data_IF_054836466095
#
_entry.id   IF_054836466095
#
_cell.length_a   1.000
_cell.length_b   1.000
_cell.length_c   1.000
_cell.angle_alpha   90.00
_cell.angle_beta   90.00
_cell.angle_gamma   90.00
#
_symmetry.space_group_name_H-M   'P 1'
#
loop_
_entity.id
_entity.type
_entity.pdbx_description
1 polymer ?
#
# COMPACT_ATOMS: atom_id res chain seq x y z
N UNK A 1 -19.03 22.06 29.88
CA UNK A 1 -20.51 23.13 29.84
C UNK A 1 -21.46 22.19 29.66
N UNK A 2 -22.93 22.57 30.65
CA UNK A 2 -23.74 21.10 31.07
C UNK A 2 -24.64 22.25 29.59
N UNK A 3 -24.86 21.35 28.68
CA UNK A 3 -25.70 21.83 27.93
C UNK A 3 -27.54 22.17 28.15
N UNK A 4 -27.93 22.63 28.73
CA UNK A 4 -29.63 22.96 29.21
C UNK A 4 -30.61 22.23 28.39
N UNK A 5 -31.08 21.03 28.26
CA UNK A 5 -31.52 20.23 27.55
C UNK A 5 -32.79 21.10 27.07
N UNK A 6 -33.56 21.93 27.68
CA UNK A 6 -34.48 22.54 27.27
C UNK A 6 -33.93 23.72 25.69
N UNK A 7 -32.64 24.37 26.42
CA UNK A 7 -32.34 25.01 24.87
C UNK A 7 -31.67 24.23 23.78
N UNK A 8 -31.08 22.77 24.12
CA UNK A 8 -30.95 22.07 23.00
C UNK A 8 -31.79 21.79 22.16
N UNK A 9 -33.26 21.49 22.90
CA UNK A 9 -35.14 20.98 22.04
C UNK A 9 -34.97 22.10 21.54
N UNK A 10 -35.23 23.46 21.73
CA UNK A 10 -35.56 25.04 21.49
C UNK A 10 -34.89 24.96 20.17
N UNK A 11 -33.48 25.05 20.11
CA UNK A 11 -32.82 25.07 18.71
C UNK A 11 -32.75 23.83 17.85
N UNK A 12 -33.30 22.54 18.22
CA UNK A 12 -33.30 21.66 17.09
C UNK A 12 -34.54 22.10 16.38
N UNK A 13 -35.70 22.66 17.28
CA UNK A 13 -37.20 22.69 16.33
C UNK A 13 -37.00 23.90 16.01
N UNK A 14 -36.04 25.10 15.82
CA UNK A 14 -36.16 25.99 15.79
C UNK A 14 -35.26 25.90 14.37
N UNK A 15 -34.31 25.27 13.93
CA UNK A 15 -33.12 24.93 12.73
C UNK A 15 -34.34 24.07 12.07
N UNK A 16 -35.16 23.46 12.15
CA UNK A 16 -36.22 22.54 11.72
C UNK A 16 -37.08 23.56 11.13
N UNK A 17 -37.67 24.37 11.28
CA UNK A 17 -38.54 25.77 11.15
C UNK A 17 -37.99 26.46 9.65
N UNK A 18 -36.35 26.54 9.48
CA UNK A 18 -35.55 26.88 8.53
C UNK A 18 -36.49 26.43 7.03
N UNK A 19 -36.45 27.41 5.77
CA UNK A 19 -37.20 27.00 4.78
C UNK A 19 -36.08 25.88 3.89
N UNK A 20 -35.16 25.50 4.12
CA UNK A 20 -34.04 25.00 3.79
C UNK A 20 -34.11 23.31 4.59
N UNK A 21 -34.60 23.02 5.36
CA UNK A 21 -35.02 22.32 6.26
C UNK A 21 -35.35 20.83 5.61
N UNK A 22 -35.57 19.68 5.12
CA UNK A 22 -36.05 18.65 4.48
C UNK A 22 -36.90 18.02 5.69
N UNK A 23 -37.05 19.03 7.47
CA UNK A 23 -38.08 17.98 7.91
C UNK A 23 -39.52 18.50 8.01
N UNK A 24 -40.17 17.92 7.91
CA UNK A 24 -41.79 18.00 7.58
C UNK A 24 -42.47 17.82 8.76
N UNK A 25 -42.02 17.70 10.15
CA UNK A 25 -42.77 17.04 11.23
C UNK A 25 -42.46 17.72 12.56
N UNK A 26 -42.58 18.74 12.26
CA UNK A 26 -42.29 19.59 13.15
C UNK A 26 -42.50 19.69 14.78
N UNK A 27 -44.03 19.29 14.56
CA UNK A 27 -45.10 19.16 15.74
C UNK A 27 -44.90 17.63 16.53
N UNK A 28 -44.15 16.46 15.53
CA UNK A 28 -43.85 14.96 15.74
C UNK A 28 -42.97 15.45 16.94
N UNK A 29 -42.25 15.89 16.68
CA UNK A 29 -40.95 16.05 17.32
C UNK A 29 -41.25 16.93 18.67
N UNK A 30 -41.70 17.93 18.38
CA UNK A 30 -42.09 18.56 19.87
C UNK A 30 -42.91 17.44 20.61
N UNK A 31 -43.73 17.12 20.14
CA UNK A 31 -44.82 16.27 21.02
C UNK A 31 -43.70 14.59 21.42
N UNK A 32 -42.93 14.41 20.84
CA UNK A 32 -41.41 13.24 21.50
C UNK A 32 -40.97 14.12 22.53
N UNK A 33 -40.20 15.03 22.44
CA UNK A 33 -39.38 15.98 23.44
C UNK A 33 -40.18 16.14 24.62
N UNK A 34 -41.62 16.77 24.39
CA UNK A 34 -42.46 16.97 25.86
C UNK A 34 -42.77 15.70 26.68
N UNK A 35 -43.27 14.95 25.57
CA UNK A 35 -43.24 13.82 26.36
C UNK A 35 -42.40 12.68 27.09
N UNK A 36 -41.27 12.95 26.68
CA UNK A 36 -39.49 12.47 27.32
C UNK A 36 -39.43 13.35 28.45
N UNK A 37 -39.59 14.59 28.29
CA UNK A 37 -39.42 15.75 29.27
C UNK A 37 -40.12 15.41 30.46
N UNK A 38 -41.62 14.96 30.26
CA UNK A 38 -42.68 14.46 31.33
C UNK A 38 -42.35 13.59 32.20
N UNK A 39 -41.73 12.29 31.47
CA UNK A 39 -41.37 11.01 32.07
C UNK A 39 -40.05 11.13 32.43
N UNK A 40 -39.24 11.88 32.39
CA UNK A 40 -37.78 12.05 32.93
C UNK A 40 -38.21 13.19 34.08
N UNK A 41 -38.88 14.22 34.17
CA UNK A 41 -39.39 14.79 35.45
C UNK A 41 -40.11 13.68 36.48
N UNK A 42 -41.37 13.23 36.02
CA UNK A 42 -42.55 12.32 36.73
C UNK A 42 -41.24 11.44 37.58
N UNK A 43 -40.25 10.83 37.26
CA UNK A 43 -39.30 9.66 37.54
C UNK A 43 -37.74 10.45 38.68
N UNK A 44 -38.04 11.80 37.97
CA UNK A 44 -36.51 11.89 38.68
C UNK A 44 -35.71 12.03 37.79
N UNK A 45 -35.46 11.51 36.91
CA UNK A 45 -34.17 10.95 36.17
C UNK A 45 -33.79 12.40 35.13
N UNK A 46 -32.02 12.13 35.41
CA UNK A 46 -32.02 13.27 34.57
C UNK A 46 -31.51 12.97 33.16
N UNK A 47 -31.50 13.51 32.32
CA UNK A 47 -31.70 13.68 30.91
C UNK A 47 -30.03 13.30 30.59
N UNK A 48 -30.24 11.64 29.76
CA UNK A 48 -29.17 11.63 29.14
C UNK A 48 -30.43 10.79 27.70
N UNK A 49 -28.75 10.40 26.76
CA UNK A 49 -29.30 9.68 25.56
C UNK A 49 -29.54 8.89 25.94
N UNK A 50 -28.92 7.96 27.32
CA UNK A 50 -29.59 6.58 27.23
C UNK A 50 -31.07 6.42 28.14
N UNK A 51 -30.84 7.24 28.81
CA UNK A 51 -32.31 7.72 29.61
C UNK A 51 -33.60 7.35 28.62
N UNK A 52 -32.88 8.19 27.39
CA UNK A 52 -34.22 8.88 26.50
C UNK A 52 -34.25 7.61 25.50
N UNK A 53 -33.38 6.90 25.43
CA UNK A 53 -33.52 5.61 24.45
C UNK A 53 -34.04 4.70 25.22
N UNK A 54 -34.04 4.30 26.72
CA UNK A 54 -34.79 3.53 27.35
C UNK A 54 -35.92 4.03 27.78
N UNK A 55 -36.48 5.26 27.42
CA UNK A 55 -37.80 5.91 27.87
C UNK A 55 -37.94 5.38 26.07
N UNK A 56 -37.90 6.04 24.97
CA UNK A 56 -38.51 4.90 24.03
C UNK A 56 -39.03 3.20 23.67
N UNK A 57 -37.87 2.37 24.38
CA UNK A 57 -38.03 0.77 24.42
C UNK A 57 -39.44 1.00 25.53
N UNK A 58 -39.89 1.24 26.19
CA UNK A 58 -40.84 1.56 27.08
C UNK A 58 -42.14 2.03 26.54
N UNK A 59 -41.99 2.77 25.61
CA UNK A 59 -42.77 3.56 24.79
C UNK A 59 -43.33 2.89 23.48
N UNK A 60 -42.63 2.49 22.94
CA UNK A 60 -42.52 1.06 21.97
C UNK A 60 -43.82 0.30 22.58
N UNK A 61 -43.95 0.15 23.69
CA UNK A 61 -45.06 -0.95 23.70
C UNK A 61 -46.77 -0.06 23.62
N UNK A 62 -46.68 1.19 23.73
CA UNK A 62 -48.10 1.98 23.85
C UNK A 62 -48.10 2.99 22.62
N UNK A 63 -46.97 2.96 21.75
CA UNK A 63 -47.36 3.34 19.93
C UNK A 63 -47.17 3.13 19.21
N UNK A 64 -47.50 2.91 17.59
CA UNK A 64 -47.45 2.47 16.37
C UNK A 64 -45.90 2.39 16.01
N UNK A 65 -45.61 1.39 15.24
CA UNK A 65 -44.31 1.12 14.48
C UNK A 65 -43.65 2.47 13.83
N UNK A 66 -44.63 2.94 13.29
CA UNK A 66 -44.60 4.26 12.71
C UNK A 66 -44.05 5.45 13.81
N UNK A 67 -44.77 5.51 14.75
CA UNK A 67 -44.33 6.87 15.79
C UNK A 67 -43.34 6.96 16.38
N UNK A 68 -42.90 5.10 16.87
CA UNK A 68 -41.92 4.89 17.29
C UNK A 68 -40.72 5.52 16.23
N UNK A 69 -40.85 5.11 15.25
CA UNK A 69 -39.93 5.38 14.20
C UNK A 69 -39.82 6.84 14.13
N UNK A 70 -40.64 7.63 14.48
CA UNK A 70 -40.26 9.15 14.29
C UNK A 70 -39.66 9.50 15.64
N UNK A 71 -39.96 8.75 16.63
CA UNK A 71 -39.58 9.63 17.96
C UNK A 71 -37.67 9.07 17.94
N UNK A 72 -37.52 7.85 17.81
CA UNK A 72 -36.15 7.58 17.12
C UNK A 72 -35.55 8.48 16.33
N UNK A 73 -36.16 8.75 15.30
CA UNK A 73 -35.57 10.07 14.46
C UNK A 73 -35.42 11.33 15.21
N UNK A 74 -36.68 11.69 16.09
CA UNK A 74 -36.40 12.74 16.87
C UNK A 74 -35.11 12.55 17.63
N UNK A 75 -34.78 11.84 18.85
CA UNK A 75 -34.16 11.96 19.40
C UNK A 75 -32.62 11.34 18.64
N UNK A 76 -32.65 10.74 17.67
CA UNK A 76 -31.37 10.97 16.65
C UNK A 76 -30.99 12.57 16.29
N UNK A 77 -31.96 13.00 16.03
CA UNK A 77 -31.48 14.74 15.77
C UNK A 77 -31.02 15.40 17.06
N UNK A 78 -31.73 15.30 18.03
CA UNK A 78 -31.47 16.02 19.10
C UNK A 78 -29.98 15.14 19.67
N UNK A 79 -29.43 13.94 19.61
CA UNK A 79 -27.80 13.48 19.75
C UNK A 79 -27.05 14.27 18.88
N UNK A 80 -27.58 13.98 17.68
CA UNK A 80 -26.82 15.14 16.36
C UNK A 80 -26.59 16.60 16.83
N UNK A 81 -27.47 17.30 17.09
CA UNK A 81 -27.52 18.65 17.82
C UNK A 81 -26.69 18.42 18.90
N UNK A 82 -26.39 17.76 20.00
CA UNK A 82 -25.44 17.95 21.43
C UNK A 82 -24.35 17.32 20.96
N UNK A 83 -23.91 17.14 19.77
CA UNK A 83 -22.70 16.41 19.67
C UNK A 83 -22.02 17.65 18.61
N UNK A 84 -22.47 17.94 17.52
CA UNK A 84 -22.04 18.55 16.32
C UNK A 84 -22.85 20.51 16.37
N UNK A 85 -23.72 20.45 16.96
CA UNK A 85 -24.49 22.05 16.78
C UNK A 85 -25.62 22.11 16.06
N UNK A 86 -25.34 20.98 15.10
CA UNK A 86 -26.68 21.15 13.63
C UNK A 86 -27.61 20.30 14.08
N UNK A 87 -28.57 19.67 12.80
CA UNK A 87 -29.32 18.99 12.55
C UNK A 87 -29.42 18.00 11.37
N UNK A 88 -28.95 16.67 11.15
CA UNK A 88 -29.05 16.10 10.44
C UNK A 88 -30.26 15.47 9.44
N UNK A 89 -30.81 15.79 8.44
CA UNK A 89 -31.66 15.41 7.49
C UNK A 89 -31.59 13.77 7.34
N UNK A 90 -30.69 13.10 8.00
CA UNK A 90 -30.89 11.66 7.49
C UNK A 90 -31.62 10.71 8.48
N UNK A 91 -32.14 9.61 8.28
CA UNK A 91 -32.82 8.75 9.08
C UNK A 91 -32.17 8.14 9.63
N UNK A 92 -32.64 7.76 11.12
CA UNK A 92 -31.68 6.92 12.16
C UNK A 92 -32.85 5.44 11.77
N UNK A 93 -31.80 4.35 11.35
CA UNK A 93 -32.55 3.41 11.18
C UNK A 93 -32.36 2.02 12.23
N UNK A 94 -31.43 2.18 12.90
CA UNK A 94 -31.29 1.07 14.24
C UNK A 94 -30.84 2.13 15.06
N UNK A 95 -30.81 1.22 16.62
CA UNK A 95 -29.87 2.32 17.53
C UNK A 95 -29.01 2.29 18.00
N UNK A 96 -27.80 1.38 16.66
CA UNK A 96 -26.55 1.32 16.98
C UNK A 96 -26.22 2.79 16.25
N UNK A 97 -27.24 3.60 15.26
CA UNK A 97 -26.85 4.31 15.15
C UNK A 97 -26.42 5.77 16.37
N UNK A 98 -27.23 5.94 17.20
CA UNK A 98 -26.76 6.73 18.23
C UNK A 98 -25.11 6.77 18.91
N UNK A 99 -25.08 7.21 19.11
CA UNK A 99 -23.49 7.71 20.04
C UNK A 99 -23.05 6.92 20.98
N UNK A 100 -24.19 6.97 22.05
CA UNK A 100 -24.42 6.28 23.64
C UNK A 100 -24.55 5.14 23.24
N UNK A 101 -24.86 4.35 22.60
CA UNK A 101 -25.43 2.80 22.04
C UNK A 101 -24.41 2.22 20.83
N UNK A 102 -23.35 3.38 19.86
CA UNK A 102 -22.49 2.69 19.16
C UNK A 102 -21.59 1.63 19.76
N UNK A 103 -20.86 2.20 21.01
CA UNK A 103 -19.45 1.24 21.08
C UNK A 103 -18.41 1.77 20.75
N UNK A 104 -18.62 3.37 20.03
CA UNK A 104 -17.09 3.77 19.66
C UNK A 104 -16.99 5.07 20.18
N UNK A 105 -15.72 5.66 20.36
CA UNK A 105 -15.49 6.76 21.16
C UNK A 105 -15.95 7.93 20.19
N UNK A 106 -16.28 9.25 21.05
CA UNK A 106 -16.44 10.62 19.90
C UNK A 106 -15.95 10.83 19.11
N UNK A 107 -14.56 11.02 19.15
CA UNK A 107 -14.10 11.14 18.06
C UNK A 107 -13.81 10.28 16.77
N UNK A 108 -14.04 9.07 16.80
CA UNK A 108 -14.28 7.77 15.77
C UNK A 108 -16.00 8.19 15.55
N UNK A 109 -16.47 8.59 16.35
CA UNK A 109 -17.44 8.72 15.98
C UNK A 109 -17.97 10.30 14.95
N UNK A 110 -17.66 11.20 15.31
CA UNK A 110 -17.84 11.91 14.71
C UNK A 110 -16.72 11.80 13.10
N UNK A 111 -15.80 11.60 12.99
CA UNK A 111 -14.77 10.90 12.16
C UNK A 111 -15.78 9.83 11.38
N UNK A 112 -17.10 9.35 11.56
CA UNK A 112 -17.80 8.48 10.40
C UNK A 112 -18.65 9.75 9.76
N UNK A 113 -19.19 10.67 10.43
CA UNK A 113 -19.52 11.38 9.53
C UNK A 113 -18.62 12.78 8.65
N UNK A 114 -17.96 13.09 9.27
CA UNK A 114 -16.50 13.45 8.23
C UNK A 114 -16.23 12.67 7.11
N UNK A 115 -16.36 11.51 7.17
CA UNK A 115 -16.10 10.42 5.66
C UNK A 115 -17.40 10.49 5.34
N UNK A 116 -18.02 10.46 5.85
CA UNK A 116 -19.44 10.08 4.66
C UNK A 116 -19.83 11.68 3.91
N UNK A 117 -19.13 12.47 4.70
CA UNK A 117 -19.13 13.74 3.93
C UNK A 117 -18.02 13.89 2.82
N UNK A 118 -16.96 13.55 3.30
CA UNK A 118 -15.91 12.82 1.95
C UNK A 118 -15.94 12.52 0.66
N UNK A 119 -17.11 10.92 1.27
CA UNK A 119 -17.19 10.15 0.20
C UNK A 119 -17.98 10.86 -0.86
N UNK A 120 -19.18 11.65 -0.19
CA UNK A 120 -20.42 11.95 -0.86
C UNK A 120 -19.65 13.24 -1.80
N UNK A 121 -18.79 13.74 -1.56
CA UNK A 121 -18.16 14.76 -2.19
C UNK A 121 -17.14 14.67 -3.03
N UNK A 122 -16.09 13.41 -3.14
CA UNK A 122 -14.90 13.19 -3.52
C UNK A 122 -15.25 11.39 -4.39
N UNK A 123 -15.98 10.96 -4.25
CA UNK A 123 -16.01 9.58 -4.68
C UNK A 123 -17.51 9.37 -4.93
N UNK A 124 -17.85 8.12 -5.29
CA UNK A 124 -19.21 7.41 -5.99
C UNK A 124 -19.74 6.85 -3.76
N UNK A 125 -21.00 7.77 -4.01
CA UNK A 125 -21.42 7.64 -2.67
C UNK A 125 -21.36 6.09 -2.18
N UNK A 126 -22.11 4.78 -3.19
CA UNK A 126 -21.90 3.67 -3.01
C UNK A 126 -20.82 3.26 -2.29
N UNK A 127 -19.81 3.90 -2.55
CA UNK A 127 -18.39 2.72 -1.80
C UNK A 127 -18.82 3.19 0.11
N UNK A 128 -19.33 4.44 0.55
CA UNK A 128 -19.34 4.53 2.01
C UNK A 128 -20.53 3.98 2.25
N UNK A 129 -21.58 3.50 1.90
CA UNK A 129 -22.46 2.51 2.42
C UNK A 129 -21.73 1.02 2.47
N UNK A 130 -20.95 0.44 1.60
CA UNK A 130 -20.12 -0.49 0.90
C UNK A 130 -18.61 -0.41 2.34
N UNK A 131 -18.18 0.29 3.17
CA UNK A 131 -17.23 0.23 3.59
C UNK A 131 -17.88 0.83 5.11
N UNK A 132 -18.63 1.67 5.09
CA UNK A 132 -18.78 1.67 6.65
C UNK A 132 -19.30 0.81 7.95
N UNK A 133 -19.92 -0.29 7.49
CA UNK A 133 -20.00 -1.29 7.95
C UNK A 133 -18.29 -1.94 8.56
N UNK A 134 -17.61 -2.29 7.91
CA UNK A 134 -16.28 -2.58 8.31
C UNK A 134 -15.37 -1.71 8.96
N UNK A 135 -15.98 -0.42 8.76
CA UNK A 135 -15.33 0.85 9.72
C UNK A 135 -16.11 1.24 10.98
N UNK A 136 -17.23 0.88 10.82
CA UNK A 136 -17.10 0.96 12.43
C UNK A 136 -17.04 0.16 13.28
N UNK A 137 -16.72 -1.17 12.60
CA UNK A 137 -16.43 -2.79 13.11
C UNK A 137 -15.20 -2.18 13.64
N UNK A 138 -14.43 -1.67 12.86
CA UNK A 138 -12.99 -1.27 13.46
C UNK A 138 -12.75 0.13 14.36
N UNK A 139 -13.42 0.58 14.37
CA UNK A 139 -14.13 1.46 15.26
C UNK A 139 -14.56 1.44 16.44
N UNK A 140 -15.27 0.27 16.91
CA UNK A 140 -15.91 -0.07 18.17
C UNK A 140 -14.50 -1.09 18.67
N UNK A 141 -14.05 -1.78 17.71
CA UNK A 141 -12.57 -2.74 18.15
C UNK A 141 -11.15 -1.65 18.81
N UNK A 142 -10.85 -0.36 17.85
CA UNK A 142 -10.27 0.03 18.22
C UNK A 142 -10.50 0.68 19.77
N UNK A 143 -12.11 1.32 19.77
CA UNK A 143 -12.31 2.15 21.28
C UNK A 143 -12.51 0.96 22.49
N UNK A 144 -12.58 -0.29 21.95
CA UNK A 144 -12.56 -1.74 23.10
C UNK A 144 -11.17 -1.93 23.13
N UNK A 145 -10.13 -1.68 22.91
CA UNK A 145 -8.67 -1.96 23.12
C UNK A 145 -7.75 0.00 23.44
N UNK A 146 -9.14 0.83 24.10
CA UNK A 146 -8.36 2.03 24.47
C UNK A 146 -7.72 3.70 23.76
N UNK A 147 -7.86 2.67 22.39
CA UNK A 147 -7.84 3.57 21.28
C UNK A 147 -9.23 4.49 21.02
N UNK A 148 -9.24 5.67 21.49
CA UNK A 148 -9.98 6.89 21.33
C UNK A 148 -10.02 8.07 20.57
N UNK A 149 -8.65 8.01 19.87
CA UNK A 149 -8.29 8.91 19.00
C UNK A 149 -7.73 8.44 17.57
N UNK A 150 -7.89 9.17 16.47
CA UNK A 150 -7.47 9.16 15.08
C UNK A 150 -5.74 8.59 15.29
N UNK A 151 -4.94 9.67 15.98
CA UNK A 151 -3.52 9.35 15.83
C UNK A 151 -2.83 8.47 16.60
N UNK A 152 -3.91 7.60 18.07
CA UNK A 152 -3.79 6.83 18.94
C UNK A 152 -3.93 5.20 18.09
N UNK A 153 -4.18 4.96 16.57
CA UNK A 153 -4.48 3.82 15.75
C UNK A 153 -2.90 3.65 15.93
N UNK A 154 -2.66 2.43 15.94
CA UNK A 154 -1.04 1.54 15.25
C UNK A 154 -1.06 0.46 14.46
N UNK A 155 0.02 0.13 14.38
CA UNK A 155 -0.16 -1.10 13.47
C UNK A 155 -0.59 -2.22 14.19
N UNK A 156 -0.52 -2.77 15.76
CA UNK A 156 -1.10 -3.55 16.67
C UNK A 156 -3.02 -3.36 16.65
N UNK A 157 -3.25 -1.91 16.56
CA UNK A 157 -4.52 -2.17 16.29
C UNK A 157 -5.15 -2.49 14.93
N UNK A 158 -4.60 -2.88 13.59
CA UNK A 158 -4.59 -3.16 12.72
C UNK A 158 -4.28 -4.71 12.28
N UNK A 159 -3.48 -4.79 13.43
CA UNK A 159 -3.12 -6.85 13.06
C UNK A 159 -4.50 -6.86 13.92
N UNK A 160 -4.79 -6.42 15.12
CA UNK A 160 -5.69 -7.20 15.73
C UNK A 160 -7.04 -6.75 15.18
N UNK A 161 -7.97 -6.10 14.47
CA UNK A 161 -8.69 -5.42 13.43
C UNK A 161 -8.87 -7.17 12.38
N UNK A 162 -7.58 -7.44 12.03
CA UNK A 162 -7.55 -8.62 11.35
C UNK A 162 -7.78 -9.95 11.84
N UNK A 163 -7.22 -10.26 12.55
CA UNK A 163 -7.23 -11.33 13.70
C UNK A 163 -8.79 -11.44 14.39
N UNK A 164 -9.47 -10.89 15.12
CA UNK A 164 -10.57 -10.65 15.22
C UNK A 164 -12.09 -10.50 13.98
N UNK A 165 -11.75 -9.81 12.88
CA UNK A 165 -12.83 -9.35 12.29
C UNK A 165 -12.55 -9.82 10.71
N UNK A 166 -11.16 -9.92 10.20
CA UNK A 166 -11.01 -10.49 8.73
C UNK A 166 -11.21 -11.57 8.78
N UNK A 167 -10.03 -12.11 9.89
CA UNK A 167 -10.18 -14.02 9.75
C UNK A 167 -11.73 -14.72 9.70
N UNK A 168 -12.37 -13.77 10.99
CA UNK A 168 -13.49 -14.33 10.97
C UNK A 168 -15.15 -14.25 9.94
N UNK A 169 -14.38 -13.56 8.43
CA UNK A 169 -15.46 -13.33 7.63
C UNK A 169 -15.40 -14.40 6.82
N UNK A 170 -16.64 -15.07 6.77
CA UNK A 170 -17.25 -16.53 6.08
C UNK A 170 -16.95 -16.26 4.62
N UNK A 171 -17.10 -15.07 3.99
CA UNK A 171 -17.06 -14.68 2.66
C UNK A 171 -15.18 -14.29 2.22
N UNK A 172 -14.66 -14.68 1.18
CA UNK A 172 -13.62 -13.76 0.49
C UNK A 172 -13.99 -12.90 0.23
N UNK A 173 -15.33 -12.25 -0.75
CA UNK A 173 -15.93 -10.81 -1.04
C UNK A 173 -15.86 -10.09 0.31
N UNK A 174 -16.69 -10.51 1.42
CA UNK A 174 -16.90 -9.82 2.77
C UNK A 174 -15.18 -9.55 3.25
N UNK A 175 -14.28 -9.89 3.28
CA UNK A 175 -12.65 -9.78 3.93
C UNK A 175 -12.41 -9.25 2.57
N UNK A 176 -12.84 -9.33 1.53
CA UNK A 176 -11.58 -7.87 0.76
C UNK A 176 -12.32 -6.42 1.09
N UNK A 177 -13.50 -6.39 1.25
CA UNK A 177 -13.99 -5.52 1.56
C UNK A 177 -14.00 -4.90 2.37
N UNK A 178 -13.38 -6.06 3.79
CA UNK A 178 -13.50 -5.10 4.79
C UNK A 178 -11.54 -4.29 4.84
N UNK A 179 -10.43 -5.29 4.25
CA UNK A 179 -9.35 -4.95 3.59
C UNK A 179 -9.19 -3.28 2.38
N UNK A 180 -10.09 -2.97 1.81
CA UNK A 180 -10.08 -2.00 0.98
C UNK A 180 -10.84 -0.87 2.00
N UNK A 181 -11.63 -1.15 2.63
CA UNK A 181 -12.45 -0.13 3.56
C UNK A 181 -11.47 0.46 4.73
N UNK A 182 -10.01 -0.72 5.24
CA UNK A 182 -9.47 0.05 6.33
C UNK A 182 -8.54 0.77 5.00
N UNK A 183 -7.60 0.06 3.95
CA UNK A 183 -7.07 1.03 3.18
C UNK A 183 -7.42 2.42 2.80
N UNK A 184 -8.38 2.37 2.26
CA UNK A 184 -9.23 3.62 2.02
C UNK A 184 -9.63 4.90 3.48
N UNK A 185 -9.91 4.22 4.76
CA UNK A 185 -9.67 4.96 6.08
C UNK A 185 -8.17 4.91 6.23
N UNK A 186 -7.29 4.61 6.36
CA UNK A 186 -5.72 5.05 6.47
C UNK A 186 -5.34 5.96 5.61
N UNK A 187 -5.99 5.60 4.41
CA UNK A 187 -5.52 6.70 3.05
C UNK A 187 -6.17 8.19 3.60
N UNK A 188 -7.31 8.22 4.11
CA UNK A 188 -7.99 9.43 4.37
C UNK A 188 -7.37 10.17 5.85
N UNK A 189 -7.27 9.34 6.97
CA UNK A 189 -6.44 9.79 8.05
C UNK A 189 -4.74 9.69 7.78
N UNK A 190 -4.10 9.61 7.24
CA UNK A 190 -2.72 9.67 6.39
C UNK A 190 -3.08 11.10 5.91
N UNK A 191 -3.66 12.18 4.94
CA UNK A 191 -4.23 13.08 4.68
C UNK A 191 -4.94 14.02 5.08
N UNK A 192 -4.75 14.06 6.80
CA UNK A 192 -5.38 14.67 7.97
C UNK A 192 -4.00 14.41 8.30
N UNK A 193 -2.93 13.80 8.27
CA UNK A 193 -1.60 13.67 9.30
C UNK A 193 -2.21 12.74 10.87
N UNK A 194 -3.01 12.53 10.54
CA UNK A 194 -3.10 11.56 12.43
C UNK A 194 -2.15 9.82 11.87
N UNK A 195 -1.95 9.59 10.46
CA UNK A 195 -1.43 8.24 10.57
C UNK A 195 -0.11 8.05 9.54
N UNK A 196 0.77 7.39 9.59
CA UNK A 196 1.41 7.55 8.81
C UNK A 196 1.29 6.73 7.45
N UNK A 197 1.97 6.74 6.17
CA UNK A 197 1.34 6.69 4.45
C UNK A 197 1.44 4.97 4.61
N UNK A 198 2.71 3.87 5.18
CA UNK A 198 2.17 2.87 5.28
C UNK A 198 1.35 1.81 6.16
N UNK A 199 0.31 2.12 6.99
CA UNK A 199 -0.56 2.17 7.32
C UNK A 199 -1.90 1.51 6.22
N UNK A 200 -1.41 2.06 5.22
CA UNK A 200 -2.33 2.09 3.88
C UNK A 200 -2.04 0.34 3.42
N UNK A 201 -0.87 -0.06 3.74
CA UNK A 201 -0.73 -1.47 3.37
C UNK A 201 -0.44 -2.35 4.29
N UNK A 202 -1.15 -2.45 5.25
CA UNK A 202 -0.57 -3.08 6.70
C UNK A 202 -1.66 -4.35 6.48
N UNK A 203 -2.81 -4.33 6.11
CA UNK A 203 -3.79 -5.39 5.76
C UNK A 203 -3.64 -6.20 4.54
N UNK A 204 -2.64 -5.90 3.83
CA UNK A 204 -3.12 -5.81 2.19
C UNK A 204 -2.57 -7.26 1.74
N UNK A 205 -3.13 -8.59 1.08
CA UNK A 205 -2.57 -9.71 1.11
C UNK A 205 -2.14 -10.29 2.38
N UNK A 206 -0.93 -11.05 2.38
CA UNK A 206 -0.47 -11.58 3.47
C UNK A 206 0.70 -10.46 4.37
N UNK A 207 0.36 -9.28 4.63
CA UNK A 207 1.46 -8.56 4.59
C UNK A 207 1.58 -8.27 6.69
N UNK A 208 0.55 -9.12 7.06
CA UNK A 208 0.29 -9.37 8.56
C UNK A 208 0.77 -10.44 9.17
N UNK A 209 1.12 -11.62 7.91
CA UNK A 209 2.19 -12.51 8.39
C UNK A 209 3.19 -12.15 8.61
N UNK A 210 3.33 -11.75 7.40
CA UNK A 210 5.32 -10.89 7.67
C UNK A 210 5.65 -9.80 8.72
N UNK A 211 4.63 -9.02 8.77
CA UNK A 211 4.78 -8.29 10.24
C UNK A 211 5.26 -9.05 11.22
N UNK A 212 4.37 -10.04 11.52
CA UNK A 212 4.38 -10.77 13.11
C UNK A 212 5.58 -10.97 13.16
N UNK A 213 6.42 -11.57 11.71
CA UNK A 213 7.83 -12.27 12.08
C UNK A 213 9.12 -10.99 12.08
N UNK A 214 8.19 -9.94 11.82
CA UNK A 214 9.13 -8.92 11.56
C UNK A 214 9.24 -8.15 13.34
N UNK A 215 8.67 -8.89 14.31
CA UNK A 215 8.51 -8.08 15.25
C UNK A 215 9.60 -8.61 16.27
N UNK A 216 10.11 -7.35 16.87
CA UNK A 216 11.24 -7.67 18.47
C UNK A 216 10.86 -8.17 19.38
N UNK A 217 11.77 -8.67 19.84
CA UNK A 217 11.39 -8.97 21.59
C UNK A 217 11.15 -7.85 22.81
N UNK A 218 11.74 -6.40 22.35
CA UNK A 218 12.25 -5.72 22.80
C UNK A 218 11.78 -4.62 21.56
N UNK A 219 10.51 -3.58 22.10
CA UNK A 219 9.95 -2.42 21.37
C UNK A 219 10.28 -1.54 22.17
N UNK A 220 10.41 0.02 21.24
CA UNK A 220 10.70 1.34 21.85
C UNK A 220 9.50 2.08 22.52
N UNK A 221 9.21 3.05 22.78
CA UNK A 221 8.44 3.81 23.13
C UNK A 221 7.76 5.00 22.07
N UNK A 222 8.62 4.99 20.86
CA UNK A 222 8.32 5.89 20.05
C UNK A 222 6.80 6.37 19.49
N UNK A 223 6.24 7.09 19.19
CA UNK A 223 4.94 6.91 18.80
C UNK A 223 4.72 7.69 17.02
N UNK A 224 4.55 6.86 16.08
CA UNK A 224 4.93 7.19 14.84
C UNK A 224 6.12 7.45 14.65
N UNK A 225 7.27 6.76 14.84
CA UNK A 225 8.64 6.94 14.19
C UNK A 225 8.81 7.33 12.94
N UNK A 226 8.32 6.69 12.16
CA UNK A 226 8.50 6.81 10.33
C UNK A 226 7.75 8.22 10.19
N UNK A 227 7.37 8.94 10.82
CA UNK A 227 6.56 9.98 9.76
C UNK A 227 7.19 10.95 9.03
N UNK A 228 8.27 11.54 10.31
CA UNK A 228 9.75 12.65 9.71
C UNK A 228 10.06 12.02 8.82
N UNK A 229 10.70 10.83 9.07
CA UNK A 229 11.43 9.83 7.74
C UNK A 229 10.80 9.56 6.86
N UNK A 230 9.60 9.52 6.38
CA UNK A 230 8.72 9.26 5.55
C UNK A 230 8.88 10.63 4.30
N UNK A 231 8.59 11.87 4.79
CA UNK A 231 8.56 13.31 3.98
C UNK A 231 10.48 13.53 4.10
N UNK A 232 11.36 12.84 4.52
CA UNK A 232 12.60 12.91 3.78
C UNK A 232 13.16 12.33 2.48
N UNK A 233 12.40 10.62 3.16
CA UNK A 233 12.25 9.77 1.75
C UNK A 233 11.77 10.03 0.47
N UNK A 234 10.49 10.64 0.67
CA UNK A 234 9.75 11.75 -0.92
C UNK A 234 10.64 12.46 -1.19
N UNK A 235 11.61 13.31 -0.26
CA UNK A 235 12.40 14.54 -0.86
C UNK A 235 13.87 13.34 -1.41
N UNK A 236 13.92 12.42 -1.10
CA UNK A 236 14.93 11.69 -1.54
C UNK A 236 14.56 11.05 -3.23
N UNK A 237 13.24 10.36 -3.07
CA UNK A 237 12.82 10.15 -4.60
C UNK A 237 12.41 11.04 -5.39
N UNK A 238 11.99 12.08 -5.55
CA UNK A 238 12.14 13.29 -5.87
C UNK A 238 13.27 13.86 -6.30
N UNK A 239 14.42 14.34 -5.52
CA UNK A 239 16.10 14.47 -6.14
C UNK A 239 16.64 13.06 -7.02
N UNK A 240 15.52 11.42 -7.04
CA UNK A 240 16.67 10.79 -7.79
C UNK A 240 15.57 10.83 -9.46
N UNK A 241 14.42 11.99 -9.54
CA UNK A 241 14.32 12.10 -10.59
C UNK A 241 14.96 13.28 -11.52
N UNK A 242 15.67 13.95 -10.41
CA UNK A 242 16.36 14.90 -10.99
C UNK A 242 17.91 13.94 -11.52
N UNK A 243 17.88 13.19 -10.96
CA UNK A 243 19.38 12.56 -11.27
C UNK A 243 18.98 11.35 -12.39
N UNK A 244 17.86 11.15 -12.90
CA UNK A 244 17.58 10.45 -14.33
C UNK A 244 17.25 9.36 -13.78
N UNK A 245 16.71 8.61 -12.66
CA UNK A 245 16.82 7.19 -12.21
C UNK A 245 15.46 6.60 -12.80
N UNK A 246 15.28 5.45 -13.55
CA UNK A 246 14.19 4.34 -13.97
C UNK A 246 13.17 4.86 -12.84
N UNK A 247 11.80 5.05 -13.59
CA UNK A 247 10.92 5.20 -12.69
C UNK A 247 10.36 3.31 -11.74
N UNK A 248 10.86 2.71 -12.79
CA UNK A 248 10.87 0.87 -12.32
C UNK A 248 11.68 0.84 -10.88
N UNK A 249 12.74 1.68 -10.97
CA UNK A 249 13.85 1.64 -9.89
C UNK A 249 13.18 2.52 -8.18
N UNK A 250 12.68 3.47 -8.74
CA UNK A 250 11.99 4.36 -7.75
C UNK A 250 10.86 3.34 -6.91
N UNK A 251 10.06 3.24 -7.96
CA UNK A 251 8.83 2.06 -7.57
C UNK A 251 9.38 1.02 -6.08
N UNK A 252 10.72 0.66 -6.99
CA UNK A 252 11.08 -0.28 -5.84
C UNK A 252 11.65 0.29 -4.48
N UNK A 253 12.21 1.43 -4.65
CA UNK A 253 13.10 2.04 -3.43
C UNK A 253 11.49 2.61 -2.54
N UNK A 254 10.36 2.78 -3.07
CA UNK A 254 9.38 3.50 -2.39
C UNK A 254 8.95 1.93 -1.60
N UNK A 255 8.93 0.98 -2.15
CA UNK A 255 8.42 0.07 -1.44
C UNK A 255 9.10 -0.98 -0.05
N UNK A 256 10.34 -0.74 -0.56
CA UNK A 256 11.09 -0.75 -0.21
C UNK A 256 11.47 -0.13 1.73
N UNK A 257 10.93 1.59 1.19
CA UNK A 257 10.67 2.38 2.49
C UNK A 257 9.48 2.00 3.09
N UNK A 258 8.63 1.69 2.26
CA UNK A 258 7.17 1.21 2.89
C UNK A 258 7.41 0.37 4.09
N UNK A 259 8.17 -1.02 3.59
CA UNK A 259 8.40 -2.09 4.53
C UNK A 259 9.40 -1.56 5.92
N UNK A 260 10.46 -0.90 5.85
CA UNK A 260 11.00 -0.48 6.40
C UNK A 260 9.75 0.42 7.68
N UNK A 261 9.58 1.39 7.23
CA UNK A 261 8.53 2.23 8.08
C UNK A 261 7.32 1.70 8.85
N UNK A 262 7.25 0.69 8.05
CA UNK A 262 6.28 -0.57 8.83
C UNK A 262 7.11 -0.98 10.26
N UNK A 263 8.41 -1.90 9.86
CA UNK A 263 9.12 -2.28 10.95
C UNK A 263 9.26 -1.11 11.99
N UNK A 264 9.22 0.21 11.56
CA UNK A 264 9.66 1.26 12.73
C UNK A 264 8.10 1.10 13.57
N UNK A 265 7.19 1.50 12.53
CA UNK A 265 6.48 1.59 13.76
C UNK A 265 5.47 0.55 13.93
N UNK A 266 5.64 -0.70 13.82
CA UNK A 266 5.48 -2.08 14.65
C UNK A 266 5.91 -2.10 15.79
N UNK A 267 7.21 -1.67 16.06
CA UNK A 267 8.47 -2.46 17.19
C UNK A 267 8.87 -0.60 18.04
N UNK A 268 7.85 0.33 17.68
CA UNK A 268 8.43 1.71 17.87
C UNK A 268 9.75 2.24 18.38
N UNK A 269 10.31 2.31 17.00
CA UNK A 269 11.88 2.28 16.90
C UNK A 269 12.11 3.54 16.27
N UNK A 270 12.70 3.88 16.34
CA UNK A 270 13.16 5.58 15.54
C UNK A 270 14.51 5.04 14.75
N UNK A 271 14.76 5.83 13.68
CA UNK A 271 15.69 5.55 12.89
C UNK A 271 17.06 5.79 13.01
N UNK A 272 17.94 4.58 12.99
CA UNK A 272 18.83 4.62 13.38
C UNK A 272 20.18 3.54 13.00
N UNK A 273 21.41 3.61 12.45
CA UNK A 273 22.05 2.19 12.43
C UNK A 273 21.86 1.42 12.57
N UNK A 274 21.55 0.82 14.13
CA UNK A 274 21.55 -0.18 14.77
C UNK A 274 19.89 -0.65 14.07
N UNK A 275 19.03 0.20 14.14
CA UNK A 275 17.59 -0.16 13.85
C UNK A 275 17.74 -0.66 11.80
N UNK A 276 18.16 0.10 11.36
CA UNK A 276 18.82 -0.53 9.65
C UNK A 276 19.15 -1.89 9.71
N UNK A 277 20.23 -2.02 10.45
CA UNK A 277 20.97 -3.15 10.54
C UNK A 277 20.11 -4.46 11.71
N UNK A 278 19.46 -4.30 12.22
CA UNK A 278 18.35 -5.26 12.94
C UNK A 278 17.03 -5.27 11.91
N UNK A 279 16.69 -4.12 10.81
CA UNK A 279 15.77 -4.65 10.06
C UNK A 279 16.14 -5.51 8.85
N UNK A 280 17.56 -4.96 8.43
CA UNK A 280 18.29 -5.96 7.63
C UNK A 280 18.55 -7.83 8.02
N UNK A 281 18.44 -7.97 9.34
CA UNK A 281 18.81 -8.83 9.47
C UNK A 281 17.36 -10.26 9.52
N UNK A 282 16.65 -9.12 9.61
CA UNK A 282 15.49 -9.86 9.91
C UNK A 282 14.63 -10.36 8.70
N UNK A 283 15.20 -9.85 7.36
CA UNK A 283 14.32 -9.68 6.23
C UNK A 283 14.40 -11.02 5.37
N UNK A 284 15.83 -12.06 5.64
CA UNK A 284 16.10 -12.65 4.72
C UNK A 284 14.88 -13.72 4.14
N UNK A 285 13.71 -13.82 5.15
CA UNK A 285 12.83 -15.09 4.60
C UNK A 285 11.69 -14.64 4.53
N UNK A 286 11.52 -13.53 4.39
CA UNK A 286 9.96 -12.96 3.37
C UNK A 286 9.63 -12.86 2.52
N UNK A 287 8.25 -14.13 2.28
CA UNK A 287 7.92 -15.37 1.46
C UNK A 287 7.30 -15.03 0.12
N UNK A 288 6.93 -13.23 0.07
CA UNK A 288 6.09 -12.65 -0.72
C UNK A 288 7.32 -11.76 -1.51
N UNK A 289 8.22 -12.28 -1.49
CA UNK A 289 9.34 -11.43 -2.74
C UNK A 289 8.93 -12.57 -3.41
N UNK A 290 8.44 -12.64 -4.67
CA UNK A 290 9.20 -13.47 -6.47
C UNK A 290 10.15 -14.03 -5.74
N UNK A 291 10.83 -15.11 -5.12
CA UNK A 291 11.70 -15.45 -5.26
C UNK A 291 12.97 -14.73 -5.42
N UNK A 292 13.21 -14.56 -4.13
CA UNK A 292 14.46 -13.06 -3.51
C UNK A 292 15.85 -14.45 -4.25
N UNK A 293 16.14 -14.47 -5.60
CA UNK A 293 17.46 -14.50 -5.60
C UNK A 293 18.30 -13.83 -4.29
N UNK A 294 19.28 -14.34 -4.15
CA UNK A 294 20.46 -13.52 -3.14
C UNK A 294 20.66 -12.00 -3.33
N UNK A 295 19.76 -11.25 -4.47
CA UNK A 295 19.87 -10.35 -4.54
C UNK A 295 18.79 -9.34 -4.15
N UNK A 296 17.98 -9.94 -3.66
CA UNK A 296 16.82 -8.84 -3.18
C UNK A 296 17.16 -8.40 -1.53
N UNK A 297 17.45 -9.18 -0.84
CA UNK A 297 18.39 -8.70 0.57
C UNK A 297 19.18 -7.74 0.50
N UNK A 298 20.52 -7.81 -0.84
CA UNK A 298 21.29 -7.00 -1.07
C UNK A 298 20.88 -5.63 -1.67
N UNK A 299 19.71 -5.27 -2.66
CA UNK A 299 19.14 -4.56 -3.14
C UNK A 299 18.20 -3.69 -1.84
N UNK A 300 17.66 -4.01 -0.74
CA UNK A 300 17.02 -3.22 0.15
C UNK A 300 18.16 -3.30 0.97
N UNK A 301 19.16 -3.57 1.36
CA UNK A 301 19.74 -2.99 2.05
C UNK A 301 21.00 -1.69 1.73
N UNK A 302 21.19 -1.75 0.46
CA UNK A 302 21.51 -0.97 -0.83
C UNK A 302 20.54 0.45 -0.75
N UNK A 303 18.73 0.07 -0.79
CA UNK A 303 18.26 1.32 -0.88
C UNK A 303 18.87 2.19 0.57
N UNK A 304 18.34 1.73 1.52
CA UNK A 304 18.67 2.21 3.14
C UNK A 304 19.71 2.56 3.08
N UNK A 305 20.71 1.96 2.46
CA UNK A 305 22.23 3.09 2.91
C UNK A 305 22.42 3.90 1.87
N UNK A 306 21.65 3.79 1.08
CA UNK A 306 22.17 5.46 0.16
C UNK A 306 20.87 6.32 0.03
N UNK A 307 19.86 5.68 1.14
CA UNK A 307 19.13 6.88 1.94
C UNK A 307 19.46 7.67 2.92
N UNK A 308 20.71 6.89 4.05
CA UNK A 308 21.48 7.01 4.84
C UNK A 308 22.29 8.16 4.58
N UNK A 309 23.14 7.87 3.26
CA UNK A 309 24.26 8.75 2.92
C UNK A 309 23.19 10.32 2.16
N UNK A 310 22.04 10.21 1.53
CA UNK A 310 21.25 11.03 1.58
C UNK A 310 21.36 11.94 2.41
N UNK A 311 20.16 11.55 3.64
CA UNK A 311 20.43 11.92 4.91
C UNK A 311 21.48 12.93 5.72
N UNK A 312 22.29 12.13 5.17
CA UNK A 312 23.97 12.55 5.47
C UNK A 312 24.57 14.15 4.95
N UNK A 313 23.75 14.58 3.84
CA UNK A 313 24.20 15.00 2.68
C UNK A 313 25.04 14.90 2.29
N UNK A 314 25.78 13.24 1.95
CA UNK A 314 26.93 12.72 1.07
C UNK A 314 26.72 12.56 0.03
N UNK A 315 25.84 12.74 -0.70
CA UNK A 315 25.26 12.22 -1.97
C UNK A 315 25.09 13.31 -2.68
N UNK A 316 26.53 13.52 -3.63
CA UNK A 316 26.33 14.84 -4.29
C UNK A 316 25.97 13.61 -5.87
N UNK A 317 24.97 14.92 -6.56
CA UNK A 317 24.63 14.61 -7.77
C UNK A 317 25.52 13.76 -8.63
N UNK A 318 26.66 13.97 -8.41
CA UNK A 318 27.81 12.70 -9.24
C UNK A 318 28.24 12.09 -8.70
N UNK A 319 27.72 11.12 -8.07
CA UNK A 319 28.22 10.10 -7.47
C UNK A 319 27.13 9.06 -7.94
N UNK A 320 26.28 9.38 -8.87
CA UNK A 320 25.09 8.95 -10.39
C UNK A 320 26.02 9.25 -11.67
N UNK A 321 27.12 8.85 -11.47
CA UNK A 321 27.55 8.54 -13.15
C UNK A 321 26.53 7.64 -13.84
N UNK A 322 26.03 7.58 -14.97
CA UNK A 322 24.93 7.11 -15.44
C UNK A 322 25.51 5.30 -15.26
N UNK A 323 24.40 4.42 -14.30
CA UNK A 323 25.13 3.41 -14.41
C UNK A 323 25.69 3.12 -16.00
N UNK A 324 27.07 2.59 -15.50
CA UNK A 324 27.53 2.34 -16.67
C UNK A 324 27.38 1.00 -16.91
N UNK A 325 26.89 1.13 -18.57
CA UNK A 325 25.93 0.39 -18.84
C UNK A 325 27.02 -0.97 -19.13
N UNK A 326 26.85 -2.22 -19.13
CA UNK A 326 27.68 -3.42 -18.83
C UNK A 326 28.91 -3.26 -20.45
N UNK A 327 27.90 -2.64 -21.25
CA UNK A 327 28.80 -2.28 -22.39
C UNK A 327 29.77 -1.39 -22.13
N UNK A 328 30.00 -0.45 -21.54
CA UNK A 328 30.54 0.94 -21.04
C UNK A 328 32.00 0.01 -20.66
N UNK A 329 32.38 -0.65 -20.01
CA UNK A 329 33.74 -1.54 -19.86
C UNK A 329 34.32 -2.33 -21.06
N UNK A 330 33.85 -2.53 -21.81
CA UNK A 330 33.99 -3.31 -23.55
C UNK A 330 35.11 -2.49 -23.96
N UNK A 331 35.92 -3.08 -25.04
CA UNK A 331 36.83 -2.73 -25.42
C UNK A 331 36.42 -1.54 -26.66
N UNK A 332 37.23 -0.54 -27.43
CA UNK A 332 36.27 0.24 -28.21
C UNK A 332 35.27 -0.44 -29.19
N UNK A 333 36.86 -1.70 -30.04
CA UNK A 333 35.93 -2.77 -31.42
C UNK A 333 34.66 -3.42 -31.22
N UNK A 334 34.66 -3.89 -29.81
CA UNK A 334 33.18 -4.95 -29.27
C UNK A 334 32.30 -3.53 -29.30
N UNK A 335 32.82 -2.70 -28.74
CA UNK A 335 31.46 -1.80 -28.30
C UNK A 335 30.83 -1.37 -29.41
N UNK A 336 31.13 -1.15 -30.46
CA UNK A 336 31.14 -0.44 -31.61
C UNK A 336 29.98 -1.76 -32.28
N UNK A 337 30.81 -2.66 -33.02
CA UNK A 337 29.99 -3.92 -33.24
C UNK A 337 28.13 -4.21 -32.22
N UNK A 338 28.63 -3.99 -30.78
CA UNK A 338 27.42 -4.44 -29.85
C UNK A 338 26.59 -3.16 -30.11
N UNK A 339 26.54 -1.99 -30.39
CA UNK A 339 25.67 -0.57 -30.56
C UNK A 339 25.03 -0.83 -31.59
N UNK A 340 26.12 -0.99 -32.95
CA UNK A 340 25.45 -1.27 -33.97
C UNK A 340 24.47 -2.68 -34.47
N UNK A 341 24.93 -3.69 -33.68
CA UNK A 341 23.84 -4.87 -33.49
C UNK A 341 22.90 -4.42 -32.65
N UNK A 342 22.82 -3.88 -31.85
CA UNK A 342 21.58 -3.33 -31.14
C UNK A 342 20.30 -2.05 -32.25
N UNK A 343 21.57 -1.53 -32.55
CA UNK A 343 20.53 -0.67 -33.65
C UNK A 343 19.93 -1.28 -34.38
N UNK A 344 20.58 -2.12 -35.30
CA UNK A 344 19.79 -2.98 -36.27
C UNK A 344 18.60 -4.18 -35.89
N UNK A 345 18.60 -4.28 -34.22
CA UNK A 345 17.79 -4.98 -34.03
C UNK A 345 16.63 -3.81 -33.83
N UNK A 346 16.87 -2.74 -33.17
CA UNK A 346 15.96 -2.01 -32.88
C UNK A 346 15.22 -1.46 -34.30
N UNK A 347 15.76 -0.98 -35.20
CA UNK A 347 14.89 -0.96 -36.94
C UNK A 347 14.49 -2.40 -37.14
N UNK A 348 14.75 -3.51 -37.07
CA UNK A 348 13.66 -4.57 -37.13
C UNK A 348 12.13 -4.21 -36.26
N UNK A 349 12.37 -3.43 -35.76
CA UNK A 349 11.20 -3.20 -34.93
C UNK A 349 11.18 -4.09 -33.26
N UNK A 350 11.97 -4.69 -32.79
CA UNK A 350 12.42 -5.54 -31.68
C UNK A 350 11.88 -4.84 -30.55
N UNK A 351 10.93 -5.19 -29.59
CA UNK A 351 10.94 -4.73 -28.02
C UNK A 351 11.90 -4.51 -27.35
N UNK A 352 11.79 -3.12 -26.68
CA UNK A 352 13.11 -3.05 -25.37
C UNK A 352 13.57 -4.06 -24.47
N UNK A 353 12.42 -5.29 -24.24
CA UNK A 353 12.68 -6.01 -23.56
C UNK A 353 13.78 -7.33 -24.24
N UNK A 354 13.60 -7.75 -25.72
CA UNK A 354 14.26 -8.15 -26.37
C UNK A 354 15.94 -7.30 -26.82
N UNK A 355 15.35 -5.74 -26.90
CA UNK A 355 17.16 -5.57 -27.08
C UNK A 355 17.97 -5.43 -25.67
N UNK A 356 17.50 -5.57 -24.64
CA UNK A 356 18.10 -5.47 -23.30
C UNK A 356 18.72 -7.19 -23.18
N UNK A 357 17.64 -7.94 -23.75
CA UNK A 357 18.17 -9.26 -23.69
C UNK A 357 19.53 -9.94 -24.94
N UNK A 358 19.30 -8.77 -25.83
CA UNK A 358 20.31 -8.98 -26.95
C UNK A 358 21.57 -8.02 -26.34
N UNK A 359 21.80 -7.21 -25.91
CA UNK A 359 22.77 -6.23 -25.37
C UNK A 359 23.69 -7.12 -24.20
N UNK A 360 22.70 -7.92 -23.46
CA UNK A 360 23.19 -8.73 -22.19
C UNK A 360 24.49 -10.04 -23.09
N UNK A 361 23.66 -10.44 -23.65
CA UNK A 361 24.13 -11.70 -24.21
C UNK A 361 25.19 -11.06 -25.19
N UNK A 362 25.65 -9.96 -25.73
CA UNK A 362 26.82 -9.59 -26.34
C UNK A 362 27.67 -8.98 -25.49
N UNK A 363 27.11 -8.49 -24.31
CA UNK A 363 28.27 -8.14 -23.37
C UNK A 363 29.33 -9.18 -22.95
N UNK A 364 28.34 -10.25 -22.18
CA UNK A 364 29.07 -11.17 -21.59
C UNK A 364 29.69 -11.99 -22.37
N UNK A 365 29.30 -12.07 -24.05
CA UNK A 365 30.40 -12.68 -25.38
C UNK A 365 31.57 -11.71 -25.36
N UNK A 366 31.24 -10.59 -25.53
CA UNK A 366 32.60 -10.06 -25.70
C UNK A 366 33.61 -9.88 -24.59
N UNK A 367 33.06 -9.45 -23.31
CA UNK A 367 33.62 -9.41 -21.78
C UNK A 367 34.48 -11.40 -22.06
N UNK A 368 33.56 -12.46 -22.71
CA UNK A 368 34.36 -13.38 -22.38
C UNK A 368 35.69 -13.54 -23.63
N UNK A 369 35.59 -12.79 -24.39
CA UNK A 369 36.58 -12.90 -25.70
C UNK A 369 37.55 -11.85 -24.80
N UNK A 370 37.65 -10.82 -24.37
CA UNK A 370 38.54 -9.95 -24.04
C UNK A 370 39.27 -10.76 -22.48
N UNK A 371 38.27 -11.54 -21.50
CA UNK A 371 39.13 -12.48 -20.33
C UNK A 371 40.27 -13.80 -21.15
N UNK A 372 39.69 -13.82 -22.27
CA UNK A 372 40.62 -14.93 -23.12
C UNK A 372 42.00 -13.97 -24.23
N UNK A 373 42.02 -13.02 -24.17
CA UNK A 373 42.87 -12.05 -24.92
C UNK A 373 42.16 -12.30 -26.67
N UNK A 374 41.21 -12.24 -26.16
CA UNK A 374 41.03 -12.00 -28.52
C UNK A 374 40.63 -10.78 -28.42
N UNK A 375 41.42 -9.69 -28.92
CA UNK A 375 40.56 -8.37 -29.04
C UNK A 375 40.25 -8.01 -30.88
N UNK A 376 40.41 -8.61 -31.30
CA UNK A 376 39.48 -8.52 -32.47
C UNK A 376 38.72 -9.92 -33.41
N UNK A 377 37.66 -9.26 -33.78
CA UNK A 377 36.52 -10.14 -34.33
C UNK A 377 37.65 -11.37 -35.24
N UNK A 378 38.27 -11.45 -35.83
CA UNK A 378 38.97 -11.87 -37.20
C UNK A 378 39.95 -13.36 -36.33
N UNK A 379 40.52 -13.06 -34.51
CA UNK A 379 40.40 -13.94 -34.19
C UNK A 379 39.49 -15.31 -32.76
N UNK A 380 37.84 -14.99 -33.79
CA UNK A 380 37.21 -15.61 -32.81
C UNK A 380 37.03 -17.06 -34.09
N UNK A 381 37.18 -17.67 -33.35
CA UNK A 381 37.01 -19.36 -34.09
C UNK A 381 36.01 -19.83 -33.42
N UNK A 382 36.06 -21.15 -34.25
CA UNK A 382 34.46 -22.08 -33.44
C UNK A 382 34.68 -22.11 -32.36
N UNK A 383 35.56 -22.85 -31.65
CA UNK A 383 36.41 -23.35 -30.18
C UNK A 383 35.92 -22.47 -29.61
N UNK A 384 36.10 -21.37 -29.60
CA UNK A 384 36.17 -20.10 -28.81
C UNK A 384 34.61 -20.42 -28.57
N UNK A 385 33.54 -19.97 -29.46
CA UNK A 385 31.83 -20.07 -29.46
C UNK A 385 31.50 -21.18 -28.88
N UNK A 386 31.76 -21.97 -29.10
CA UNK A 386 31.71 -23.60 -28.50
C UNK A 386 31.89 -22.95 -26.74
N UNK A 387 33.42 -22.85 -26.24
CA UNK A 387 33.87 -22.82 -25.38
C UNK A 387 32.81 -21.66 -24.07
N UNK A 388 32.65 -20.57 -25.10
CA UNK A 388 31.67 -19.63 -24.37
C UNK A 388 30.42 -19.87 -23.98
N UNK A 389 30.10 -21.16 -25.32
CA UNK A 389 28.41 -21.38 -25.05
C UNK A 389 28.15 -22.60 -24.00
N UNK A 390 29.27 -22.95 -23.71
CA UNK A 390 29.52 -24.06 -22.79
C UNK A 390 29.77 -23.75 -21.43
N UNK A 391 30.34 -22.68 -21.41
CA UNK A 391 30.83 -21.56 -19.99
C UNK A 391 29.24 -21.79 -18.96
N UNK A 392 29.50 -22.32 -17.76
CA UNK A 392 28.12 -22.46 -17.05
C UNK A 392 27.60 -20.71 -16.88
N UNK A 393 27.25 -19.83 -17.74
CA UNK A 393 26.53 -18.57 -16.46
C UNK A 393 25.47 -18.55 -16.82
N UNK A 394 24.48 -20.14 -17.06
CA UNK A 394 22.97 -20.24 -16.73
C UNK A 394 23.05 -21.25 -15.96
N UNK A 395 21.53 -21.32 -14.70
CA UNK A 395 21.80 -22.66 -14.26
C UNK A 395 20.81 -23.80 -14.70
N UNK A 396 19.87 -22.50 -16.08
CA UNK A 396 18.76 -23.15 -16.34
C UNK A 396 18.71 -23.80 -18.37
N UNK A 397 18.72 -24.91 -18.48
CA UNK A 397 18.74 -25.44 -19.94
C UNK A 397 17.58 -24.06 -20.58
N UNK A 398 16.69 -23.74 -20.39
CA UNK A 398 15.46 -22.61 -20.81
C UNK A 398 16.83 -21.47 -21.04
N UNK A 399 17.20 -20.83 -19.79
CA UNK A 399 17.95 -19.30 -19.94
C UNK A 399 19.28 -19.89 -21.14
N UNK A 400 20.11 -20.88 -21.40
CA UNK A 400 20.63 -21.52 -21.92
C UNK A 400 20.54 -21.27 -23.46
N UNK A 401 19.62 -21.51 -23.68
CA UNK A 401 18.16 -21.70 -24.86
C UNK A 401 18.24 -20.28 -25.78
N UNK A 402 17.66 -18.95 -24.48
CA UNK A 402 17.20 -17.93 -24.99
C UNK A 402 18.51 -17.30 -25.35
N UNK A 403 19.81 -17.41 -24.40
CA UNK A 403 21.08 -17.00 -24.83
C UNK A 403 21.41 -17.31 -26.35
N UNK A 404 21.82 -18.22 -26.28
CA UNK A 404 22.17 -18.93 -27.40
C UNK A 404 21.14 -18.60 -28.80
N UNK A 405 20.12 -17.97 -28.71
CA UNK A 405 19.58 -17.39 -29.58
C UNK A 405 19.78 -16.40 -29.93
N UNK A 406 20.20 -15.30 -28.88
CA UNK A 406 20.66 -13.82 -29.02
C UNK A 406 22.11 -13.71 -29.30
N UNK A 407 23.01 -14.96 -29.17
CA UNK A 407 24.26 -15.05 -29.36
C UNK A 407 24.71 -15.47 -30.93
N UNK A 408 23.80 -16.49 -31.31
CA UNK A 408 23.22 -16.24 -32.95
C UNK A 408 23.05 -15.51 -33.62
N UNK A 409 22.23 -14.55 -33.08
CA UNK A 409 22.05 -13.01 -33.80
C UNK A 409 22.96 -12.78 -34.02
N UNK A 410 23.67 -12.66 -32.96
CA UNK A 410 24.95 -11.45 -32.77
C UNK A 410 25.79 -11.62 -34.23
N UNK A 411 26.44 -13.41 -33.87
CA UNK A 411 27.14 -13.85 -34.78
C UNK A 411 26.86 -13.72 -36.35
N UNK A 412 25.45 -13.81 -36.53
CA UNK A 412 25.05 -13.29 -38.12
C UNK A 412 25.21 -11.96 -38.40
N UNK A 413 25.42 -10.97 -37.69
CA UNK A 413 25.37 -9.86 -38.03
C UNK A 413 26.63 -9.72 -37.88
N UNK A 414 27.67 -10.14 -37.14
CA UNK A 414 28.85 -9.83 -37.27
C UNK A 414 29.13 -10.81 -39.07
N UNK A 415 29.01 -11.57 -38.82
CA UNK A 415 29.08 -12.14 -40.49
C UNK A 415 28.18 -11.12 -41.70
N UNK A 416 27.10 -10.72 -41.26
CA UNK A 416 26.61 -9.93 -42.39
C UNK A 416 27.52 -8.16 -42.60
N UNK A 417 28.40 -8.11 -41.47
CA UNK A 417 29.33 -6.85 -41.56
C UNK A 417 30.74 -7.65 -42.24
N UNK A 418 30.92 -8.63 -42.09
CA UNK A 418 32.22 -9.23 -42.88
C UNK A 418 33.03 -9.24 -41.74
N UNK A 419 33.07 -9.41 -40.73
CA UNK A 419 33.77 -8.85 -39.73
C UNK A 419 34.24 -10.15 -39.09
N UNK A 420 33.71 -11.51 -39.55
CA UNK A 420 33.65 -13.24 -39.44
C UNK A 420 33.40 -13.87 -39.92
N UNK A 421 34.05 -15.27 -40.13
CA UNK A 421 33.54 -16.10 -41.10
C UNK A 421 31.95 -16.30 -40.89
N UNK A 422 30.72 -15.91 -41.86
CA UNK A 422 29.32 -17.07 -41.87
C UNK A 422 29.36 -18.17 -41.00
N UNK A 423 30.73 -19.45 -41.56
CA UNK A 423 30.26 -20.59 -41.10
C UNK A 423 30.19 -20.06 -39.14
N UNK A 424 30.65 -19.20 -38.17
CA UNK A 424 30.49 -19.17 -37.04
C UNK A 424 29.19 -18.31 -36.70
N UNK A 425 28.35 -18.28 -37.43
CA UNK A 425 26.66 -18.08 -36.92
C UNK A 425 26.03 -19.70 -36.52
N UNK A 426 26.69 -20.79 -37.27
CA UNK A 426 26.22 -22.20 -37.25
C UNK A 426 27.04 -22.62 -35.83
N UNK A 427 27.93 -22.04 -35.33
CA UNK A 427 28.83 -22.59 -34.47
C UNK A 427 27.64 -23.28 -32.90
N UNK A 428 27.00 -21.95 -32.95
CA UNK A 428 25.99 -22.24 -32.28
C UNK A 428 24.45 -22.84 -32.64
N UNK A 429 24.38 -24.63 -32.48
CA UNK A 429 23.63 -25.41 -32.73
C UNK A 429 22.58 -25.64 -31.83
N UNK A 430 21.07 -25.54 -31.94
CA UNK A 430 19.92 -25.87 -31.30
C UNK A 430 20.07 -27.16 -31.06
N UNK A 431 20.42 -28.13 -31.49
CA UNK A 431 19.91 -29.46 -31.48
C UNK A 431 21.72 -30.23 -30.07
N UNK A 432 22.34 -29.04 -29.85
CA UNK A 432 23.87 -29.46 -29.23
C UNK A 432 23.23 -29.55 -27.49
N UNK A 433 22.19 -29.33 -27.34
CA UNK A 433 21.45 -29.09 -26.21
C UNK A 433 20.19 -30.16 -25.86
N UNK A 434 20.57 -31.54 -25.80
CA UNK A 434 19.50 -32.31 -26.06
C UNK A 434 18.22 -31.89 -25.85
N UNK A 435 17.38 -31.81 -27.09
CA UNK A 435 16.14 -32.22 -26.94
C UNK A 435 15.47 -33.07 -26.05
N UNK A 436 14.97 -32.94 -25.14
CA UNK A 436 14.33 -33.97 -24.26
C UNK A 436 13.32 -33.88 -25.03
N UNK A 437 12.73 -35.13 -25.99
CA UNK A 437 11.50 -35.00 -26.69
C UNK A 437 10.50 -35.26 -25.81
N UNK A 438 9.65 -33.90 -26.08
CA UNK A 438 8.05 -34.14 -25.34
C UNK A 438 7.94 -34.79 -26.32
N UNK A 439 7.82 -36.07 -25.49
CA UNK A 439 6.45 -37.36 -25.52
C UNK A 439 5.45 -37.14 -25.15
N UNK A 440 4.54 -36.68 -26.51
CA UNK A 440 3.16 -36.44 -25.78
C UNK A 440 2.63 -37.70 -25.75
N UNK A 441 2.15 -38.16 -24.38
CA UNK A 441 1.34 -39.06 -23.63
C UNK A 441 -0.45 -38.05 -24.09
#
# INVERSE_FOLDING_TARGET
MQINYLDAISSVLNMMKQPDSACKNIDMHRTCYTTLFKYLMDKGIPFSMDAALDWLEIKKREISYETCSQYRNALFRLEHYLLFGDIKSSFCRSEDSFFCRSGISESFFRLTYELEEYYATTQNPCYYHTYSVAIKEFFRLATSLGVTEPEAITIDTLIEYWNTYCKSCKSLARRQNAVCAMTALMKYLHRRGDVPECYQRVLFGENVEILLEMRLSKTGTAFHPSIPLALKADEYLDALDDWKYMKSSKAVYRNDFTWYFMFLELNHLEHSAETVTSWIDILPDCPNQIKASSSGSTHRSHTIRMFEKYLQGIMESNIIAEPMRASDHLPSWSKSILDGFIESRRRDGMTNKTLTMCRAAGCSFFKYLEDNGIDNPVSITPDVVKAFHNHDVHSTPESKNAYGTKLRQLLRYMADQDLISPTLAFAVYRNAFGNSARTKA
#
